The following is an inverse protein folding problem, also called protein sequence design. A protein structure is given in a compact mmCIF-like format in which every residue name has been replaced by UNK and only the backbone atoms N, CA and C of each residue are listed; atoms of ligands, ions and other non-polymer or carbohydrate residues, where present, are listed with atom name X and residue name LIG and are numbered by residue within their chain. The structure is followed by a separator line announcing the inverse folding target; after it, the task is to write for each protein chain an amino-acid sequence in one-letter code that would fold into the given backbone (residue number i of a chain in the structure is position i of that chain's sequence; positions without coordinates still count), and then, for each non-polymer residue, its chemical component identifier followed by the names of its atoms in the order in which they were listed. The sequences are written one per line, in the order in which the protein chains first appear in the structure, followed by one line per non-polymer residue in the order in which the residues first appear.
data_IF_826236846551
#
_entry.id   IF_826236846551
#
_cell.length_a   1.000
_cell.length_b   1.000
_cell.length_c   1.000
_cell.angle_alpha   90.00
_cell.angle_beta   90.00
_cell.angle_gamma   90.00
#
_symmetry.space_group_name_H-M   'P 1'
#
loop_
_entity.id
_entity.type
_entity.pdbx_description
1 polymer ?
#
# COMPACT_ATOMS: atom_id res chain seq x y z
N UNK A 1 53.55 -34.01 24.69
CA UNK A 1 51.68 -34.26 24.18
C UNK A 1 51.33 -33.06 23.10
N UNK A 2 51.41 -32.64 22.05
CA UNK A 2 51.24 -31.15 21.65
C UNK A 2 50.25 -31.74 20.72
N UNK A 3 50.09 -32.55 19.70
CA UNK A 3 49.62 -32.83 19.02
C UNK A 3 47.91 -33.32 19.09
N UNK A 4 47.65 -33.37 19.80
CA UNK A 4 45.85 -33.20 19.61
C UNK A 4 45.27 -31.48 20.11
N UNK A 5 46.05 -30.53 20.38
CA UNK A 5 45.53 -29.11 20.52
C UNK A 5 45.34 -28.50 19.10
N UNK A 6 45.93 -29.09 18.29
CA UNK A 6 45.89 -28.68 16.67
C UNK A 6 44.80 -28.52 16.32
N UNK A 7 43.90 -30.20 16.00
CA UNK A 7 42.12 -30.01 15.70
C UNK A 7 41.47 -29.15 16.89
N UNK A 8 41.63 -28.94 17.99
CA UNK A 8 40.91 -28.58 18.72
C UNK A 8 40.90 -26.82 18.18
N UNK A 9 41.93 -26.11 17.93
CA UNK A 9 42.59 -24.62 17.78
C UNK A 9 41.42 -24.50 16.20
N UNK A 10 41.86 -25.23 15.29
CA UNK A 10 41.48 -25.44 14.10
C UNK A 10 39.83 -25.58 13.67
N UNK A 11 39.19 -26.25 14.58
CA UNK A 11 37.76 -26.45 15.22
C UNK A 11 37.23 -24.99 15.66
N UNK A 12 38.22 -24.40 16.78
CA UNK A 12 37.81 -22.86 17.26
C UNK A 12 37.87 -22.13 16.23
N UNK A 13 38.87 -22.00 15.61
CA UNK A 13 39.02 -21.26 14.63
C UNK A 13 38.24 -20.98 13.16
N UNK A 14 37.00 -22.10 13.20
CA UNK A 14 35.97 -22.52 12.45
C UNK A 14 34.94 -21.80 12.43
N UNK A 15 34.56 -22.36 14.03
CA UNK A 15 33.40 -21.83 14.94
C UNK A 15 33.60 -20.35 15.14
N UNK A 16 34.16 -19.90 15.00
CA UNK A 16 34.49 -18.22 14.95
C UNK A 16 34.44 -17.45 13.50
N UNK A 17 34.75 -18.42 12.65
CA UNK A 17 34.73 -18.10 11.12
C UNK A 17 33.11 -17.47 10.69
N UNK A 18 32.52 -18.86 11.56
CA UNK A 18 30.98 -18.81 11.16
C UNK A 18 29.96 -17.99 11.32
N UNK A 19 30.75 -17.39 12.57
CA UNK A 19 29.92 -16.15 13.62
C UNK A 19 29.37 -14.55 12.79
N UNK A 20 29.59 -14.33 11.28
CA UNK A 20 29.95 -13.92 10.65
C UNK A 20 28.33 -12.90 9.85
N UNK A 21 27.72 -13.91 9.85
CA UNK A 21 26.64 -14.16 9.10
C UNK A 21 25.19 -13.66 9.99
N UNK A 22 25.73 -12.77 10.44
CA UNK A 22 24.11 -12.45 11.34
C UNK A 22 23.84 -11.35 10.13
N UNK A 23 22.86 -11.55 8.71
CA UNK A 23 22.05 -11.12 8.68
C UNK A 23 20.82 -10.76 9.82
N UNK A 24 20.95 -9.56 10.43
CA UNK A 24 19.64 -9.17 11.59
C UNK A 24 19.37 -8.61 9.93
N UNK A 25 17.95 -9.14 10.08
CA UNK A 25 16.30 -9.18 9.13
C UNK A 25 15.64 -8.29 10.07
N UNK A 26 15.99 -6.21 10.19
CA UNK A 26 14.80 -6.13 10.82
C UNK A 26 13.51 -6.22 9.70
N UNK A 27 12.44 -7.21 10.37
CA UNK A 27 11.39 -6.77 9.56
C UNK A 27 11.12 -5.58 9.14
N UNK A 28 11.21 -5.04 7.79
CA UNK A 28 11.04 -3.67 7.85
C UNK A 28 11.73 -2.92 6.83
N UNK A 29 12.74 -3.68 6.65
CA UNK A 29 13.51 -2.66 5.34
C UNK A 29 13.36 -3.71 3.59
N UNK A 30 12.51 -2.77 3.03
CA UNK A 30 12.21 -3.53 1.69
C UNK A 30 13.48 -4.31 0.14
N UNK A 31 14.32 -3.47 0.54
CA UNK A 31 15.82 -3.49 -0.15
C UNK A 31 16.95 -3.68 0.89
N UNK A 32 17.61 -4.75 0.24
CA UNK A 32 18.90 -5.49 1.04
C UNK A 32 20.40 -4.65 0.12
N UNK A 33 20.22 -3.67 -0.78
CA UNK A 33 21.78 -3.19 -0.88
C UNK A 33 20.91 -2.11 -1.55
N UNK A 34 22.07 -0.91 -1.01
CA UNK A 34 21.67 0.47 -1.59
C UNK A 34 21.71 0.79 -3.27
N UNK A 35 22.39 -0.43 -4.04
CA UNK A 35 21.58 -0.23 -5.66
C UNK A 35 19.97 -0.10 -5.38
N UNK A 36 19.57 -1.58 -5.29
CA UNK A 36 17.88 -1.40 -5.09
C UNK A 36 17.23 -0.29 -4.81
N UNK A 37 17.82 0.29 -3.74
CA UNK A 37 17.20 1.60 -3.49
C UNK A 37 17.69 2.87 -4.75
N UNK A 38 18.58 2.59 -5.14
CA UNK A 38 18.92 4.15 -6.02
C UNK A 38 18.13 3.95 -7.35
N UNK A 39 17.49 2.75 -7.28
CA UNK A 39 17.29 2.23 -8.63
C UNK A 39 15.70 2.41 -8.73
N UNK A 40 14.90 2.44 -7.29
CA UNK A 40 13.29 2.61 -7.16
C UNK A 40 13.89 4.33 -6.86
N UNK A 41 14.65 4.89 -6.60
CA UNK A 41 13.80 6.29 -6.33
C UNK A 41 14.45 7.33 -7.78
N UNK A 42 15.26 6.69 -8.44
CA UNK A 42 15.14 7.02 -9.95
C UNK A 42 14.05 7.03 -10.48
N UNK A 43 13.40 5.89 -10.94
CA UNK A 43 11.44 5.97 -11.35
C UNK A 43 10.99 7.31 -10.78
N UNK A 44 11.31 8.31 -11.50
CA UNK A 44 10.32 9.42 -11.32
C UNK A 44 8.94 8.80 -11.32
N UNK A 45 8.16 9.40 -10.56
CA UNK A 45 6.77 9.31 -10.60
C UNK A 45 5.97 10.01 -11.53
N UNK A 46 5.67 9.29 -13.21
CA UNK A 46 5.33 9.96 -13.68
C UNK A 46 3.82 11.24 -13.26
N UNK A 47 4.05 12.35 -13.85
CA UNK A 47 3.39 13.39 -13.38
C UNK A 47 2.04 12.87 -13.27
N UNK A 48 1.89 13.21 -12.00
CA UNK A 48 0.46 12.13 -10.86
C UNK A 48 -0.23 12.40 -11.66
N UNK A 49 -1.08 11.58 -12.73
CA UNK A 49 -2.61 11.50 -12.83
C UNK A 49 -3.05 11.61 -11.56
N UNK A 50 -4.08 13.19 -11.05
CA UNK A 50 -4.85 12.94 -10.15
C UNK A 50 -5.83 11.78 -10.63
N UNK A 51 -6.00 10.75 -9.92
CA UNK A 51 -6.93 9.80 -9.94
C UNK A 51 -8.08 10.69 -9.95
N UNK A 52 -9.09 10.21 -10.67
CA UNK A 52 -10.39 10.87 -10.46
C UNK A 52 -11.15 10.76 -9.11
N UNK A 53 -12.12 11.78 -8.84
CA UNK A 53 -12.34 11.65 -6.97
C UNK A 53 -13.49 10.26 -6.72
N UNK A 54 -13.44 10.01 -6.26
CA UNK A 54 -14.13 8.43 -6.21
C UNK A 54 -14.39 8.09 -4.16
N UNK A 55 -15.73 7.52 -4.12
CA UNK A 55 -15.18 6.96 -2.53
C UNK A 55 -15.21 5.82 -2.46
N UNK A 56 -14.16 6.25 -1.40
CA UNK A 56 -13.57 4.84 -1.27
C UNK A 56 -13.78 3.96 -0.03
N UNK A 57 -14.60 4.44 1.04
CA UNK A 57 -15.84 3.71 2.17
C UNK A 57 -16.57 4.23 2.24
N UNK A 58 -17.70 3.82 2.79
CA UNK A 58 -19.10 4.10 3.44
C UNK A 58 -18.94 3.08 4.53
N UNK A 59 -19.19 3.87 6.04
CA UNK A 59 -19.59 3.46 7.11
C UNK A 59 -20.44 3.98 7.61
N UNK A 60 -21.34 3.51 7.80
CA UNK A 60 -23.46 3.44 7.97
C UNK A 60 -23.40 3.44 9.94
N UNK A 61 -24.37 4.58 10.14
CA UNK A 61 -24.90 4.35 11.40
C UNK A 61 -25.76 4.03 11.29
N UNK A 62 -26.59 3.65 12.12
CA UNK A 62 -28.02 3.07 12.09
C UNK A 62 -29.38 4.41 11.95
N UNK A 63 -28.68 5.17 12.18
CA UNK A 63 -29.57 6.59 12.19
C UNK A 63 -29.75 6.94 10.62
N UNK A 64 -28.83 6.32 9.76
CA UNK A 64 -28.93 6.73 8.11
C UNK A 64 -27.88 7.54 7.87
N UNK A 65 -27.13 7.89 8.61
CA UNK A 65 -25.70 8.78 8.36
C UNK A 65 -24.89 8.28 8.93
N UNK A 66 -23.66 8.51 7.73
CA UNK A 66 -22.24 7.81 7.14
C UNK A 66 -20.93 8.95 7.38
N UNK A 67 -20.19 7.79 7.57
CA UNK A 67 -18.81 8.24 7.39
C UNK A 67 -18.21 7.57 6.16
N UNK A 68 -18.13 8.54 5.14
CA UNK A 68 -17.77 8.89 3.31
C UNK A 68 -16.49 9.08 3.32
N UNK A 69 -15.28 8.46 3.31
CA UNK A 69 -14.64 8.77 2.06
C UNK A 69 -14.04 9.07 0.80
N UNK A 70 -13.96 10.10 0.43
CA UNK A 70 -13.43 10.74 -0.53
C UNK A 70 -12.05 11.11 -0.67
N UNK A 71 -11.39 10.09 -1.84
CA UNK A 71 -9.65 10.11 -1.76
C UNK A 71 -9.28 10.26 -0.90
N UNK A 72 -9.81 9.72 0.11
CA UNK A 72 -9.10 9.46 1.58
C UNK A 72 -9.30 10.10 2.39
N UNK A 73 -10.47 11.55 1.73
CA UNK A 73 -10.28 12.41 3.27
C UNK A 73 -12.03 11.90 3.52
N UNK A 74 -11.75 11.62 4.91
CA UNK A 74 -12.95 11.21 5.95
C UNK A 74 -14.12 12.81 5.82
N UNK A 75 -15.58 12.23 5.33
CA UNK A 75 -16.53 13.09 5.46
C UNK A 75 -18.09 12.50 6.65
N UNK A 76 -17.95 13.09 7.39
CA UNK A 76 -19.16 12.82 8.51
C UNK A 76 -20.13 13.56 8.23
N UNK A 77 -21.58 12.60 8.67
CA UNK A 77 -22.53 13.27 8.95
C UNK A 77 -23.60 13.17 7.53
N UNK A 78 -22.98 12.31 6.19
CA UNK A 78 -23.49 12.53 5.12
C UNK A 78 -24.35 10.86 4.96
N UNK A 79 -25.97 11.88 4.18
CA UNK A 79 -26.89 10.63 3.99
C UNK A 79 -26.22 9.35 3.29
N UNK A 80 -26.41 8.02 3.59
CA UNK A 80 -26.37 6.98 3.25
C UNK A 80 -27.41 5.77 3.48
N UNK A 81 -27.71 5.13 1.83
CA UNK A 81 -28.78 4.22 1.41
C UNK A 81 -27.92 3.49 0.68
N UNK A 82 -28.39 2.45 1.12
CA UNK A 82 -28.78 1.20 -0.36
C UNK A 82 -26.77 0.92 -0.82
N UNK A 83 -25.87 0.79 0.16
CA UNK A 83 -24.49 0.94 0.05
C UNK A 83 -23.96 2.24 -1.39
N UNK A 84 -24.66 3.29 -1.01
CA UNK A 84 -24.77 4.73 -1.56
C UNK A 84 -24.54 5.38 -0.53
N UNK A 85 -23.87 6.66 -0.47
CA UNK A 85 -23.53 8.26 0.30
C UNK A 85 -23.52 9.25 -0.95
N UNK A 86 -24.38 10.31 -0.38
CA UNK A 86 -24.77 11.54 -1.62
C UNK A 86 -23.65 12.84 -0.88
N UNK A 87 -22.40 12.22 -2.03
CA UNK A 87 -21.73 12.89 -2.11
C UNK A 87 -21.65 13.89 -3.05
N UNK A 88 -20.91 15.44 -2.91
CA UNK A 88 -20.40 16.34 -3.60
C UNK A 88 -19.15 16.05 -5.14
N UNK A 89 -20.02 16.04 -5.96
CA UNK A 89 -18.90 16.04 -7.28
C UNK A 89 -17.94 17.40 -7.64
N UNK A 90 -17.08 17.26 -8.08
CA UNK A 90 -16.00 18.42 -8.22
C UNK A 90 -17.32 19.60 -9.26
N UNK A 91 -18.37 19.62 -9.79
CA UNK A 91 -19.61 20.32 -10.40
C UNK A 91 -20.14 21.32 -9.36
N UNK A 92 -19.98 20.86 -8.10
CA UNK A 92 -20.60 20.90 -6.35
C UNK A 92 -22.20 20.91 -6.41
N UNK A 93 -22.32 19.41 -7.16
CA UNK A 93 -24.12 18.82 -7.13
C UNK A 93 -23.50 17.88 -6.35
N UNK A 94 -24.70 17.37 -5.60
CA UNK A 94 -25.01 16.19 -4.78
C UNK A 94 -25.42 15.02 -5.86
N UNK A 95 -24.65 14.16 -5.53
CA UNK A 95 -24.71 12.87 -5.92
C UNK A 95 -24.85 11.86 -5.50
N UNK A 96 -25.08 10.46 -5.40
CA UNK A 96 -25.49 9.45 -4.97
C UNK A 96 -24.15 8.48 -5.34
N UNK A 97 -23.59 8.17 -4.75
CA UNK A 97 -22.27 7.07 -5.21
C UNK A 97 -21.67 5.81 -4.47
N UNK A 98 -21.44 4.83 -5.10
CA UNK A 98 -21.28 3.53 -5.03
C UNK A 98 -19.85 3.59 -4.40
N UNK A 99 -18.94 2.80 -3.53
CA UNK A 99 -17.55 3.15 -3.19
C UNK A 99 -17.08 2.05 -4.83
N UNK A 100 -16.23 2.70 -5.04
CA UNK A 100 -15.15 2.63 -6.42
C UNK A 100 -15.76 3.48 -7.71
N UNK A 101 -17.06 3.78 -7.49
CA UNK A 101 -17.93 4.68 -8.93
C UNK A 101 -16.75 6.17 -8.57
N UNK A 102 -16.42 6.49 -9.66
CA UNK A 102 -16.03 7.77 -10.09
C UNK A 102 -17.13 9.17 -9.35
N UNK A 103 -16.58 10.05 -8.95
CA UNK A 103 -17.47 10.77 -8.91
C UNK A 103 -17.76 11.67 -9.92
N UNK A 104 -16.41 12.06 -11.37
CA UNK A 104 -16.72 12.78 -12.17
C UNK A 104 -17.48 11.81 -13.31
N UNK A 105 -18.37 12.28 -14.15
CA UNK A 105 -19.08 11.90 -15.15
C UNK A 105 -17.91 11.19 -16.23
N UNK A 106 -16.34 10.69 -16.15
CA UNK A 106 -15.54 10.07 -17.03
C UNK A 106 -16.54 8.99 -16.85
N UNK A 107 -16.11 8.51 -18.16
CA UNK A 107 -17.02 6.91 -18.78
C UNK A 107 -16.33 5.98 -17.69
N UNK A 108 -16.69 4.82 -16.83
CA UNK A 108 -16.07 4.05 -16.39
C UNK A 108 -14.92 2.94 -17.31
N UNK A 109 -13.76 3.29 -16.83
CA UNK A 109 -12.49 3.05 -17.65
C UNK A 109 -13.13 1.17 -17.89
N UNK A 110 -13.47 1.09 -19.37
CA UNK A 110 -13.44 -0.09 -19.80
C UNK A 110 -12.72 -1.37 -19.75
N UNK A 111 -12.81 -2.07 -18.75
CA UNK A 111 -11.70 -2.97 -18.50
C UNK A 111 -12.14 -3.98 -19.79
N UNK A 112 -11.65 -3.66 -20.76
CA UNK A 112 -11.36 -5.09 -21.98
C UNK A 112 -10.62 -6.02 -21.10
N UNK A 113 -11.60 -7.02 -21.27
CA UNK A 113 -11.03 -8.21 -20.76
C UNK A 113 -10.33 -9.18 -21.98
N UNK A 114 -9.23 -8.65 -22.14
CA UNK A 114 -8.36 -9.02 -23.04
C UNK A 114 -8.06 -10.71 -23.02
N UNK A 115 -9.05 -11.95 -23.37
CA UNK A 115 -9.36 -13.08 -23.25
C UNK A 115 -8.06 -13.45 -24.49
N UNK A 116 -6.86 -14.28 -23.41
CA UNK A 116 -5.93 -14.35 -24.11
C UNK A 116 -6.16 -15.89 -24.43
#
# INVERSE_FOLDING_TARGET
MSARRIPLLALALALMAAGSAQADTPLGRLFFTPAERSAMDRHEVPSAQIPPAQVNGIVRRNDGRATVWVNGEARQDIPASNHQARVIDPRGVPVWRKVGEPLDDAPPAMHIKRHR
#
